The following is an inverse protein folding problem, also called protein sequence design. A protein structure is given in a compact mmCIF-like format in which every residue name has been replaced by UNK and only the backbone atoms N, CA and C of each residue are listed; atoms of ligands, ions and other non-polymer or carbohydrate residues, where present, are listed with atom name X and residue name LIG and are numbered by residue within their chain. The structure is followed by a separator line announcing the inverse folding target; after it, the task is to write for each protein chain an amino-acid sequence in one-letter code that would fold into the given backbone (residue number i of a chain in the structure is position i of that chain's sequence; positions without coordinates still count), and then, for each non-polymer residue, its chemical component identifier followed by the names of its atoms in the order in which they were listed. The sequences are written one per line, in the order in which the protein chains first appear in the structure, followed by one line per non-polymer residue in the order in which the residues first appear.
data_IF_728709196113
#
_entry.id   IF_728709196113
#
_cell.length_a   1.000
_cell.length_b   1.000
_cell.length_c   1.000
_cell.angle_alpha   90.00
_cell.angle_beta   90.00
_cell.angle_gamma   90.00
#
_symmetry.space_group_name_H-M   'P 1'
#
loop_
_entity.id
_entity.type
_entity.pdbx_description
1 polymer ?
#
# COMPACT_ATOMS: atom_id res chain seq x y z
N UNK A 1 -5.26 -13.44 -10.28
CA UNK A 1 -6.42 -13.37 -9.41
C UNK A 1 -7.38 -14.43 -9.44
N UNK A 2 -6.79 -15.49 -10.23
CA UNK A 2 -8.33 -16.87 -10.16
C UNK A 2 -8.34 -17.59 -8.82
N UNK A 3 -7.46 -17.51 -8.20
CA UNK A 3 -7.41 -18.13 -7.11
C UNK A 3 -7.37 -17.38 -5.68
N UNK A 4 -7.77 -15.97 -5.89
CA UNK A 4 -7.92 -15.10 -4.70
C UNK A 4 -9.19 -15.03 -4.56
N UNK A 5 -9.68 -14.25 -3.82
CA UNK A 5 -10.61 -13.83 -3.35
C UNK A 5 -10.52 -12.45 -2.12
N UNK A 6 -10.89 -11.17 -2.55
CA UNK A 6 -10.48 -10.03 -2.11
C UNK A 6 -11.67 -9.74 -1.09
N UNK A 7 -11.63 -9.63 0.25
CA UNK A 7 -12.77 -8.96 0.63
C UNK A 7 -11.86 -8.01 1.59
N UNK A 8 -12.56 -6.47 1.66
CA UNK A 8 -12.08 -5.45 1.65
C UNK A 8 -13.17 -5.17 2.84
N UNK A 9 -12.41 -3.77 3.60
CA UNK A 9 -13.44 -3.25 4.42
C UNK A 9 -12.77 -1.95 5.09
N UNK A 10 -14.08 -0.67 4.77
CA UNK A 10 -14.06 0.50 5.01
C UNK A 10 -13.18 1.09 6.52
N UNK A 11 -12.91 2.07 6.55
CA UNK A 11 -12.07 2.19 7.28
C UNK A 11 -13.15 3.02 8.56
N UNK A 12 -13.52 3.21 9.46
CA UNK A 12 -14.28 3.20 10.61
C UNK A 12 -13.68 4.41 11.05
N UNK A 13 -12.34 5.04 11.25
CA UNK A 13 -11.93 6.44 11.90
C UNK A 13 -10.53 6.71 11.03
N UNK A 14 -9.95 7.67 11.45
CA UNK A 14 -8.97 7.56 10.78
C UNK A 14 -7.69 8.46 11.83
N UNK A 15 -6.47 7.93 11.30
CA UNK A 15 -5.29 8.41 12.22
C UNK A 15 -4.88 9.94 11.69
N UNK A 16 -4.08 9.96 12.50
CA UNK A 16 -3.18 11.68 11.99
C UNK A 16 -2.16 11.21 10.62
N UNK A 17 -1.51 10.03 10.67
CA UNK A 17 -0.84 9.41 9.48
C UNK A 17 -1.65 9.13 8.20
N UNK A 18 -2.71 9.20 8.55
CA UNK A 18 -3.51 8.89 7.04
C UNK A 18 -3.36 10.06 6.34
N UNK A 19 -3.19 9.60 4.93
CA UNK A 19 -3.37 10.63 3.46
C UNK A 19 -3.93 9.81 2.39
N UNK A 20 -4.61 8.81 2.21
CA UNK A 20 -5.20 8.11 1.41
C UNK A 20 -6.36 9.43 0.49
N UNK A 21 -6.92 10.47 1.14
CA UNK A 21 -7.86 11.40 0.16
C UNK A 21 -6.62 12.33 -0.70
N UNK A 22 -5.23 12.53 -0.31
CA UNK A 22 -4.26 13.24 -0.86
C UNK A 22 -4.05 12.21 -2.04
N UNK A 23 -4.24 10.94 -1.76
CA UNK A 23 -4.18 10.17 -3.20
C UNK A 23 -4.77 9.74 -4.28
N UNK A 24 -5.74 10.75 -3.65
CA UNK A 24 -7.15 10.51 -4.64
C UNK A 24 -7.68 9.26 -4.44
N UNK A 25 -7.36 8.39 -3.28
CA UNK A 25 -7.65 7.36 -2.71
C UNK A 25 -9.14 7.68 -2.02
N UNK A 26 -9.50 6.58 -1.40
CA UNK A 26 -10.67 7.20 -0.25
C UNK A 26 -10.39 6.17 1.00
N UNK A 27 -10.91 6.20 1.78
CA UNK A 27 -10.59 5.62 3.24
C UNK A 27 -11.78 4.02 3.01
N UNK A 28 -11.97 4.22 1.91
CA UNK A 28 -13.03 2.50 1.48
C UNK A 28 -12.92 1.87 0.19
N UNK A 29 -12.56 1.17 -0.13
CA UNK A 29 -12.85 0.51 -1.41
C UNK A 29 -13.69 0.97 -2.11
N UNK A 30 -13.04 1.69 -3.60
CA UNK A 30 -14.16 2.12 -4.91
C UNK A 30 -13.84 0.77 -5.89
N UNK A 31 -13.16 -0.11 -6.03
CA UNK A 31 -12.73 -1.16 -7.14
C UNK A 31 -11.61 -2.06 -6.59
N UNK A 32 -11.63 -2.92 -7.51
CA UNK A 32 -11.11 -4.33 -7.40
C UNK A 32 -11.09 -5.18 -5.76
N UNK A 33 -12.35 -5.36 -5.57
CA UNK A 33 -12.59 -6.34 -4.13
C UNK A 33 -13.50 -7.26 -4.45
N UNK A 34 -14.10 -8.22 -4.45
CA UNK A 34 -15.08 -9.69 -4.59
C UNK A 34 -16.16 -8.79 -3.26
N UNK A 35 -16.00 -8.52 -2.27
CA UNK A 35 -16.61 -8.20 -1.55
C UNK A 35 -15.86 -6.98 -0.32
N UNK A 36 -16.86 -5.79 -0.01
CA UNK A 36 -16.73 -4.88 0.78
C UNK A 36 -17.29 -4.80 1.76
N UNK A 37 -16.76 -5.02 2.69
CA UNK A 37 -17.61 -5.11 4.17
C UNK A 37 -18.17 -3.14 4.84
N UNK A 38 -18.62 -2.78 5.11
CA UNK A 38 -18.85 -1.62 5.83
C UNK A 38 -19.36 -1.71 7.48
N UNK A 39 -18.57 -1.64 8.30
CA UNK A 39 -19.66 -2.07 9.81
C UNK A 39 -20.32 -0.85 9.99
N UNK A 40 -21.67 -1.07 10.35
CA UNK A 40 -22.33 -0.45 10.63
C UNK A 40 -23.21 -1.33 12.17
N UNK A 41 -22.86 -0.41 13.25
CA UNK A 41 -23.17 -0.76 14.63
C UNK A 41 -22.43 -1.77 14.86
N UNK A 42 -23.56 -2.66 15.11
CA UNK A 42 -23.16 -4.31 15.60
C UNK A 42 -23.30 -5.27 14.27
N UNK A 43 -23.20 -5.31 13.12
CA UNK A 43 -23.22 -5.61 11.71
C UNK A 43 -22.26 -5.38 10.47
N UNK A 44 -22.36 -5.78 9.54
CA UNK A 44 -21.58 -5.11 8.13
C UNK A 44 -22.40 -5.38 7.52
N UNK A 45 -22.88 -3.96 6.54
CA UNK A 45 -23.12 -3.82 5.15
C UNK A 45 -22.18 -4.82 4.37
N UNK A 46 -22.71 -5.30 3.51
CA UNK A 46 -21.66 -6.26 2.52
C UNK A 46 -22.15 -5.88 0.92
N UNK A 47 -21.20 -5.44 0.38
CA UNK A 47 -20.99 -4.95 -0.87
C UNK A 47 -20.71 -6.00 -2.15
N UNK A 48 -21.22 -6.62 -3.04
CA UNK A 48 -20.93 -7.39 -3.95
C UNK A 48 -20.27 -7.06 -5.24
N UNK A 49 -19.55 -7.44 -5.69
CA UNK A 49 -18.91 -6.68 -6.80
C UNK A 49 -18.03 -7.81 -7.59
N UNK A 50 -19.04 -8.64 -7.91
CA UNK A 50 -18.55 -9.36 -8.62
C UNK A 50 -18.85 -11.30 -8.97
N UNK A 51 -18.44 -12.44 -9.18
CA UNK A 51 -18.75 -13.61 -9.01
C UNK A 51 -18.31 -14.37 -8.19
N UNK A 52 -17.36 -14.27 -7.77
CA UNK A 52 -16.64 -14.82 -6.72
C UNK A 52 -17.11 -14.12 -5.63
N UNK A 53 -17.61 -12.63 -5.25
CA UNK A 53 -18.31 -12.53 -3.69
C UNK A 53 -19.64 -12.82 -3.93
N UNK A 54 -20.40 -13.17 -4.89
CA UNK A 54 -21.64 -13.58 -5.08
C UNK A 54 -21.82 -15.18 -4.76
N UNK A 55 -20.75 -15.91 -4.80
CA UNK A 55 -20.59 -17.31 -4.85
C UNK A 55 -20.53 -17.35 -2.88
N UNK A 56 -19.78 -16.75 -2.52
CA UNK A 56 -19.51 -16.38 -1.26
C UNK A 56 -21.16 -16.21 -0.34
N UNK A 57 -21.66 -15.66 -0.74
CA UNK A 57 -22.93 -14.76 -0.47
C UNK A 57 -23.42 -15.97 -0.42
N UNK A 58 -24.19 -16.36 -1.62
CA UNK A 58 -24.72 -17.93 -1.71
C UNK A 58 -24.76 -18.73 -0.83
N UNK A 59 -22.99 -19.59 -1.01
CA UNK A 59 -23.04 -20.57 0.03
C UNK A 59 -23.19 -20.37 1.16
N UNK A 60 -23.29 -18.79 1.86
CA UNK A 60 -23.23 -18.66 3.06
C UNK A 60 -24.68 -17.91 3.42
N UNK A 61 -25.87 -18.03 2.56
CA UNK A 61 -26.95 -17.40 2.30
C UNK A 61 -27.65 -16.77 3.77
N UNK A 62 -27.63 -18.13 5.11
CA UNK A 62 -28.41 -17.72 6.03
C UNK A 62 -27.93 -16.77 7.07
N UNK A 63 -26.71 -16.27 6.57
CA UNK A 63 -26.28 -15.23 7.68
C UNK A 63 -26.04 -13.92 6.92
N UNK A 64 -26.89 -13.73 5.82
CA UNK A 64 -26.72 -12.41 4.99
C UNK A 64 -28.15 -11.92 5.03
N UNK A 65 -28.71 -11.09 5.21
CA UNK A 65 -30.24 -10.50 5.47
C UNK A 65 -30.02 -9.50 4.17
N UNK A 66 -31.06 -9.31 4.00
CA UNK A 66 -31.55 -7.70 2.79
C UNK A 66 -31.24 -6.38 4.03
N UNK A 67 -30.49 -5.70 3.72
CA UNK A 67 -30.46 -4.25 4.13
C UNK A 67 -31.53 -3.51 3.87
N UNK A 68 -32.01 -2.41 4.50
CA UNK A 68 -32.85 -1.54 4.53
C UNK A 68 -32.87 -0.49 3.83
N UNK A 69 -33.46 0.21 3.15
CA UNK A 69 -32.86 1.35 2.20
C UNK A 69 -32.11 2.38 2.92
N UNK A 70 -32.65 2.62 4.26
CA UNK A 70 -31.67 3.56 4.83
C UNK A 70 -30.42 3.32 5.11
N UNK A 71 -30.10 1.84 4.68
CA UNK A 71 -28.48 1.33 5.45
C UNK A 71 -27.42 1.60 4.52
N UNK A 72 -28.09 2.37 3.65
CA UNK A 72 -27.34 2.56 2.24
C UNK A 72 -26.44 3.92 2.68
N UNK A 73 -27.34 4.76 3.22
CA UNK A 73 -27.60 6.37 3.58
C UNK A 73 -26.62 6.28 4.72
N UNK A 74 -26.91 5.48 5.69
CA UNK A 74 -25.65 5.53 6.65
C UNK A 74 -24.63 4.98 6.47
N UNK A 75 -24.05 3.93 5.76
CA UNK A 75 -22.67 3.67 5.24
C UNK A 75 -22.47 4.98 4.47
N UNK A 76 -22.73 5.87 3.76
CA UNK A 76 -22.63 7.03 2.91
C UNK A 76 -21.79 7.94 4.13
N UNK A 77 -22.88 8.72 4.98
CA UNK A 77 -22.32 9.10 5.94
C UNK A 77 -21.48 8.58 7.55
N UNK A 78 -21.15 7.28 7.10
CA UNK A 78 -20.31 7.17 7.98
C UNK A 78 -18.59 7.33 6.79
N UNK A 79 -18.79 6.79 5.75
CA UNK A 79 -17.94 7.22 4.83
C UNK A 79 -17.57 8.31 4.54
N UNK A 80 -18.31 9.18 4.53
CA UNK A 80 -17.98 10.55 4.29
C UNK A 80 -17.41 11.41 5.60
N UNK A 81 -17.75 10.84 6.89
CA UNK A 81 -17.14 11.39 7.87
C UNK A 81 -15.78 11.18 8.15
N UNK A 82 -15.18 10.00 7.92
CA UNK A 82 -13.79 9.11 7.80
C UNK A 82 -12.83 10.55 6.82
N UNK A 83 -13.45 10.24 5.42
CA UNK A 83 -13.19 10.83 4.46
C UNK A 83 -12.27 12.00 4.85
N UNK A 84 -13.70 13.25 5.64
CA UNK A 84 -13.25 14.34 6.00
C UNK A 84 -12.28 14.19 7.06
N UNK A 85 -12.04 13.26 7.92
CA UNK A 85 -11.48 13.44 9.17
C UNK A 85 -9.84 13.05 8.44
N UNK A 86 -9.57 12.33 7.66
CA UNK A 86 -8.21 12.42 6.80
C UNK A 86 -8.04 13.68 6.20
N UNK A 87 -9.12 14.24 5.81
CA UNK A 87 -8.78 15.39 4.68
C UNK A 87 -8.23 16.51 6.04
N UNK A 88 -8.84 16.58 6.85
CA UNK A 88 -8.98 17.58 8.15
C UNK A 88 -7.01 17.76 8.41
N UNK A 89 -6.76 16.11 8.97
CA UNK A 89 -5.34 15.91 9.40
C UNK A 89 -4.04 16.35 8.29
N UNK A 90 -4.92 16.14 7.08
CA UNK A 90 -4.03 16.53 5.59
C UNK A 90 -3.87 18.19 5.67
N UNK A 91 -4.63 19.18 6.09
CA UNK A 91 -5.17 20.62 6.09
C UNK A 91 -3.93 21.13 7.35
N UNK A 92 -4.27 20.24 8.29
CA UNK A 92 -3.69 20.79 9.62
C UNK A 92 -1.73 20.53 9.26
N UNK A 93 -1.87 19.52 8.29
CA UNK A 93 -0.35 19.51 8.59
C UNK A 93 0.19 20.09 7.73
N UNK A 94 -0.36 21.11 6.71
CA UNK A 94 0.43 21.80 5.55
C UNK A 94 1.00 20.78 3.88
N UNK A 95 0.29 19.91 4.27
CA UNK A 95 0.64 18.55 3.33
C UNK A 95 0.59 19.45 1.54
N UNK A 96 1.52 19.53 1.38
CA UNK A 96 1.38 19.94 -0.34
C UNK A 96 0.40 19.33 -0.89
N UNK A 97 -0.23 19.55 -1.93
CA UNK A 97 -0.79 19.14 -3.33
C UNK A 97 -0.15 18.26 -3.64
N UNK A 98 -0.96 17.40 -4.11
CA UNK A 98 -0.20 16.06 -5.09
C UNK A 98 -0.30 16.17 -6.31
N UNK A 99 -0.88 17.19 -6.99
CA UNK A 99 -0.16 17.51 -8.19
C UNK A 99 1.00 18.51 -7.93
N UNK A 100 1.72 19.57 -7.04
CA UNK A 100 2.76 19.57 -7.05
C UNK A 100 3.75 18.62 -6.75
N UNK A 101 3.54 17.64 -5.67
CA UNK A 101 4.39 16.40 -5.69
C UNK A 101 4.70 15.42 -7.03
N UNK A 102 3.69 15.58 -7.77
CA UNK A 102 3.99 14.90 -9.26
C UNK A 102 5.32 15.77 -9.85
N UNK A 103 5.99 14.92 -9.89
CA UNK A 103 7.64 15.27 -10.79
C UNK A 103 8.37 16.41 -10.24
N UNK A 104 8.02 16.41 -8.74
CA UNK A 104 9.24 16.96 -7.82
C UNK A 104 10.11 15.98 -7.72
N UNK A 105 10.42 14.48 -7.86
CA UNK A 105 11.33 13.56 -7.92
C UNK A 105 12.26 13.66 -8.74
N UNK A 106 11.38 14.02 -10.71
CA UNK A 106 11.98 14.19 -11.30
C UNK A 106 12.95 15.35 -11.82
N UNK A 107 12.23 16.67 -11.32
CA UNK A 107 12.53 17.48 -11.05
C UNK A 107 14.01 17.78 -10.11
N UNK A 108 14.06 16.86 -9.12
CA UNK A 108 15.50 16.90 -8.01
C UNK A 108 16.22 16.01 -8.47
N UNK A 109 16.15 14.95 -9.48
CA UNK A 109 16.73 13.83 -9.74
C UNK A 109 18.25 13.92 -9.93
N UNK A 110 18.91 14.95 -10.22
CA UNK A 110 20.27 15.20 -10.37
C UNK A 110 20.83 15.97 -9.39
N UNK A 111 19.90 16.34 -8.48
CA UNK A 111 20.16 17.34 -7.20
C UNK A 111 20.69 16.45 -5.83
N UNK A 112 21.89 16.09 -6.52
CA UNK A 112 22.60 14.89 -5.46
C UNK A 112 22.79 15.68 -4.21
N UNK A 113 22.93 16.92 -3.48
CA UNK A 113 22.61 17.30 -2.01
C UNK A 113 21.40 16.93 -1.35
N UNK A 114 20.64 17.39 -2.34
CA UNK A 114 18.93 17.23 -1.57
C UNK A 114 18.80 15.68 -1.33
N UNK A 115 19.44 14.72 -2.05
CA UNK A 115 19.31 13.63 -1.77
C UNK A 115 20.09 12.84 -0.86
N UNK A 116 21.23 13.19 -0.43
CA UNK A 116 22.17 13.14 0.46
C UNK A 116 21.60 13.78 1.88
N UNK A 117 21.24 14.77 1.78
CA UNK A 117 20.17 15.38 2.70
C UNK A 117 19.29 14.55 3.07
N UNK A 118 18.29 14.27 2.74
CA UNK A 118 16.48 13.19 2.28
C UNK A 118 17.70 11.66 3.21
N UNK A 119 19.03 11.36 2.86
CA UNK A 119 19.10 10.26 3.28
C UNK A 119 20.16 9.89 4.51
N UNK A 120 20.26 11.35 4.72
CA UNK A 120 21.31 11.92 5.85
C UNK A 120 20.87 10.65 7.44
N UNK A 121 19.97 10.31 7.97
CA UNK A 121 19.45 9.65 8.90
C UNK A 121 19.62 8.50 9.10
N UNK A 122 19.36 7.78 7.39
CA UNK A 122 18.54 6.84 7.38
C UNK A 122 19.38 5.54 7.60
N UNK A 123 19.63 4.63 8.25
CA UNK A 123 20.19 3.49 8.98
C UNK A 123 20.45 2.03 7.93
N UNK A 124 19.66 2.35 6.99
CA UNK A 124 19.73 1.16 5.82
C UNK A 124 19.07 0.07 6.47
N UNK A 125 17.94 0.46 7.70
CA UNK A 125 17.59 -1.24 8.29
C UNK A 125 16.37 -2.03 7.14
N UNK A 126 15.66 -0.86 6.45
CA UNK A 126 14.95 -1.61 5.40
C UNK A 126 13.43 -1.83 6.13
N UNK A 127 13.33 -0.99 7.30
CA UNK A 127 11.85 -1.40 7.98
C UNK A 127 10.91 -0.72 6.46
N UNK A 128 11.29 0.51 6.21
CA UNK A 128 10.51 0.72 4.91
C UNK A 128 9.68 0.45 4.00
N UNK A 129 10.42 -0.84 3.54
CA UNK A 129 10.30 -2.03 2.45
C UNK A 129 9.40 -2.96 2.97
N UNK A 130 9.28 -2.91 4.07
CA UNK A 130 8.60 -4.46 4.92
C UNK A 130 7.25 -3.31 5.08
N UNK A 131 7.13 -2.05 5.78
CA UNK A 131 5.66 -1.79 5.87
C UNK A 131 5.05 -1.27 4.79
N UNK A 132 5.91 -1.12 3.45
CA UNK A 132 5.32 -0.23 2.22
C UNK A 132 4.34 -1.57 1.54
N UNK A 133 2.68 -1.40 1.44
CA UNK A 133 2.41 -2.50 0.75
C UNK A 133 2.81 -2.02 -1.22
N UNK A 134 3.28 -1.73 -1.40
CA UNK A 134 3.99 -1.34 -2.91
C UNK A 134 5.27 -1.71 -3.13
N UNK A 135 6.24 -2.03 -2.25
CA UNK A 135 7.32 -2.70 -1.89
C UNK A 135 7.58 -4.45 -1.83
N UNK A 136 7.92 -4.81 -3.41
CA UNK A 136 8.34 -6.25 -3.99
C UNK A 136 8.65 -6.17 -4.69
N UNK A 137 10.39 -5.99 -4.30
CA UNK A 137 11.53 -6.07 -4.00
C UNK A 137 11.72 -7.44 -3.73
N UNK A 138 12.90 -8.81 -4.29
CA UNK A 138 12.97 -9.75 -4.10
C UNK A 138 14.02 -10.01 -4.81
N UNK A 139 15.29 -10.85 -3.92
CA UNK A 139 16.09 -11.80 -4.47
C UNK A 139 16.22 -12.94 -4.73
N UNK A 140 16.20 -13.97 -5.68
CA UNK A 140 16.84 -15.23 -5.88
C UNK A 140 17.93 -15.61 -5.18
N UNK A 141 18.33 -17.04 -4.75
CA UNK A 141 19.56 -17.83 -4.16
C UNK A 141 18.86 -18.98 -4.26
N UNK A 142 20.09 -19.35 -4.67
CA UNK A 142 20.51 -20.90 -5.41
C UNK A 142 20.89 -21.55 -4.05
N UNK A 143 20.65 -22.67 -3.46
CA UNK A 143 21.32 -23.45 -2.53
C UNK A 143 21.46 -24.94 -3.18
N UNK A 144 22.59 -25.52 -2.83
CA UNK A 144 22.90 -26.88 -3.60
C UNK A 144 23.00 -27.90 -1.45
N UNK A 145 21.78 -28.74 -1.63
CA UNK A 145 22.63 -29.84 -0.70
C UNK A 145 22.42 -31.25 -1.12
N UNK A 146 22.06 -32.58 -0.28
CA UNK A 146 22.63 -33.64 -0.97
C UNK A 146 21.57 -34.50 -1.36
N UNK A 147 20.04 -33.95 -1.16
CA UNK A 147 19.41 -33.98 -2.04
C UNK A 147 18.78 -33.29 -3.33
N UNK A 148 19.88 -32.61 -3.56
CA UNK A 148 19.35 -31.70 -5.07
C UNK A 148 19.87 -29.98 -4.86
N UNK A 149 19.37 -29.30 -5.89
CA UNK A 149 19.14 -27.90 -6.13
C UNK A 149 17.59 -27.21 -5.27
N UNK A 150 17.71 -26.84 -4.88
CA UNK A 150 16.92 -25.68 -4.64
C UNK A 150 17.19 -24.57 -4.55
N UNK A 151 15.75 -23.55 -5.22
CA UNK A 151 15.78 -22.13 -5.50
C UNK A 151 15.03 -21.13 -4.18
N UNK A 152 15.29 -20.60 -3.73
CA UNK A 152 14.92 -19.32 -2.79
C UNK A 152 14.49 -18.44 -3.20
N UNK A 153 13.53 -17.87 -2.78
CA UNK A 153 12.90 -16.26 -2.97
C UNK A 153 13.18 -15.75 -1.42
N UNK A 154 13.87 -14.87 -1.29
CA UNK A 154 13.61 -13.75 -0.05
C UNK A 154 13.01 -12.31 -0.43
N UNK A 155 12.68 -11.86 0.52
CA UNK A 155 12.49 -10.28 0.61
C UNK A 155 13.72 -9.19 0.81
N UNK A 156 13.60 -8.56 -0.17
CA UNK A 156 15.02 -7.58 -0.52
C UNK A 156 14.77 -5.95 -0.46
N UNK A 157 15.25 -5.55 -0.48
CA UNK A 157 15.12 -3.73 0.11
C UNK A 157 15.94 -3.14 -0.66
N UNK A 158 15.70 -2.21 -1.58
CA UNK A 158 16.18 -1.08 -2.08
C UNK A 158 17.10 -0.05 -1.37
N UNK A 159 17.22 -0.07 -0.03
CA UNK A 159 17.85 0.86 0.31
C UNK A 159 18.78 -0.34 1.07
N UNK A 160 19.06 -1.47 1.34
CA UNK A 160 20.07 -2.42 1.51
C UNK A 160 21.67 -1.80 0.56
N UNK A 161 22.74 -1.45 1.24
CA UNK A 161 24.24 -1.44 0.52
C UNK A 161 24.49 -2.22 -0.50
N UNK A 162 23.75 -3.84 -0.37
CA UNK A 162 23.92 -5.22 -1.46
C UNK A 162 22.57 -4.71 -2.55
N UNK A 163 21.91 -4.33 -2.47
CA UNK A 163 21.08 -3.89 -3.20
C UNK A 163 21.18 -3.10 -4.95
N UNK A 164 21.27 -4.13 -6.05
CA UNK A 164 21.96 -3.76 -7.11
C UNK A 164 22.90 -4.41 -7.31
N UNK A 165 23.65 -4.87 -6.38
CA UNK A 165 24.98 -5.37 -6.60
C UNK A 165 25.03 -6.32 -7.54
N UNK A 166 26.05 -6.30 -8.68
CA UNK A 166 26.02 -7.52 -9.67
C UNK A 166 27.09 -8.38 -9.88
N UNK A 167 27.55 -8.91 -10.13
CA UNK A 167 28.93 -10.42 -10.49
C UNK A 167 30.24 -9.30 -10.69
N UNK A 168 31.19 -9.89 -10.06
CA UNK A 168 32.37 -8.83 -10.02
C UNK A 168 32.39 -7.94 -8.86
N UNK A 169 31.73 -8.01 -7.62
CA UNK A 169 31.23 -6.80 -6.84
C UNK A 169 30.85 -5.69 -7.15
N UNK A 170 30.71 -5.43 -8.44
CA UNK A 170 29.90 -4.23 -8.60
C UNK A 170 28.39 -3.79 -8.37
N UNK A 171 28.72 -2.56 -7.85
CA UNK A 171 27.61 -2.05 -7.53
C UNK A 171 26.96 -0.38 -8.10
N UNK A 172 25.90 -0.61 -9.30
CA UNK A 172 25.27 0.75 -9.36
C UNK A 172 24.90 2.10 -8.87
N UNK A 173 24.57 1.16 -7.73
CA UNK A 173 23.71 2.44 -6.74
C UNK A 173 24.83 1.88 -5.12
N UNK A 174 26.01 2.35 -5.36
CA UNK A 174 26.74 2.14 -4.42
C UNK A 174 26.37 3.04 -3.19
N UNK A 175 25.85 4.49 -3.23
CA UNK A 175 25.66 5.36 -1.95
C UNK A 175 24.10 5.53 -1.83
N UNK A 176 24.03 5.40 -0.55
CA UNK A 176 22.66 5.26 0.00
C UNK A 176 21.58 6.37 -0.78
N UNK A 177 22.26 7.68 -0.71
CA UNK A 177 21.68 8.60 -1.69
C UNK A 177 20.58 8.15 -3.14
N UNK A 178 21.29 7.38 -3.80
CA UNK A 178 21.55 6.72 -5.18
C UNK A 178 20.08 5.82 -4.65
N UNK A 179 20.33 4.99 -3.83
CA UNK A 179 19.00 3.94 -3.62
C UNK A 179 17.85 4.59 -2.94
N UNK A 180 18.09 5.78 -2.23
CA UNK A 180 16.81 6.16 -1.59
C UNK A 180 16.19 6.93 -3.43
N UNK A 181 17.03 7.60 -3.72
CA UNK A 181 16.03 8.30 -5.38
C UNK A 181 15.90 7.53 -6.00
N UNK A 182 16.07 6.21 -6.17
CA UNK A 182 15.86 5.50 -6.99
C UNK A 182 14.53 4.64 -6.04
N UNK A 183 14.44 4.58 -5.04
CA UNK A 183 13.03 4.35 -4.34
C UNK A 183 11.71 5.06 -4.84
N UNK A 184 12.20 6.21 -5.07
CA UNK A 184 10.98 7.64 -5.32
C UNK A 184 10.69 7.61 -6.57
N UNK A 185 11.62 7.29 -7.74
CA UNK A 185 11.49 7.58 -9.08
C UNK A 185 11.26 5.97 -9.82
N UNK A 186 11.01 5.25 -9.01
CA UNK A 186 9.83 4.17 -9.51
C UNK A 186 8.65 4.30 -9.36
#
# INVERSE_FOLDING_TARGET
RKNTTIIAVDCTYAKETCFCVAMEGAPYPKKFFDISLSPIDNYFLAEVAGPKGQKIVDNFRPFFKSPSSQTADIRQALRDRVSKQVQGFIDNRGAPDTTLVKGVVRKNYNHTEFWRDMASTCVECGACNLVCPTCHCFLLSDEKDASGGKRFRSWDACLYNTFARVAGNHNPRKHLHERLRNRFDK
#
